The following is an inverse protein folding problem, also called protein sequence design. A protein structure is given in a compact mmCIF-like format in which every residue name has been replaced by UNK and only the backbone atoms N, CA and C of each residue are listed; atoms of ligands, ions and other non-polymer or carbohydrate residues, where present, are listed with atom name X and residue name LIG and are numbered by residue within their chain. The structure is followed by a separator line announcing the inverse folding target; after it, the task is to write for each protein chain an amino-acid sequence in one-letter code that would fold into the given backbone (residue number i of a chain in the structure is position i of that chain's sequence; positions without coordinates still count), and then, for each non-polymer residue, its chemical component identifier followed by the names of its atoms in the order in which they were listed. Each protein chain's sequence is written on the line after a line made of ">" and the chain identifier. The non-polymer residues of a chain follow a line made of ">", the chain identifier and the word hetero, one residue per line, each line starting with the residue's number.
data_IF_506848264984
#
_entry.id   IF_506848264984
#
_cell.length_a   1.000
_cell.length_b   1.000
_cell.length_c   1.000
_cell.angle_alpha   90.00
_cell.angle_beta   90.00
_cell.angle_gamma   90.00
#
_symmetry.space_group_name_H-M   'P 1'
#
loop_
_entity.id
_entity.type
_entity.pdbx_description
1 polymer ?
#
# COMPACT_ATOMS: atom_id res chain seq x y z
N UNK A 1 -8.15 -10.99 -9.37
CA UNK A 1 -8.09 -9.72 -8.00
C UNK A 1 -6.25 -9.91 -7.78
N UNK A 2 -5.46 -8.71 -8.10
CA UNK A 2 -4.32 -9.29 -8.18
C UNK A 2 -3.62 -8.91 -7.00
N UNK A 3 -2.34 -8.62 -6.50
CA UNK A 3 -1.56 -8.58 -5.34
C UNK A 3 -0.22 -7.96 -5.57
N UNK A 4 -0.37 -6.57 -5.14
CA UNK A 4 0.77 -5.54 -5.58
C UNK A 4 1.82 -5.49 -4.04
N UNK A 5 3.14 -5.51 -4.54
CA UNK A 5 3.97 -5.68 -3.60
C UNK A 5 4.21 -4.17 -3.24
N UNK A 6 4.41 -3.74 -1.43
CA UNK A 6 4.03 -2.45 -1.05
C UNK A 6 5.56 -1.78 -1.68
N UNK A 7 6.74 -2.24 -2.03
CA UNK A 7 8.03 -1.46 -2.57
C UNK A 7 7.38 -1.02 -4.07
N UNK A 8 6.75 -1.90 -4.48
CA UNK A 8 6.50 -0.94 -5.94
C UNK A 8 5.54 0.12 -5.90
N UNK A 9 3.97 0.08 -5.04
CA UNK A 9 3.74 0.88 -4.19
C UNK A 9 4.82 1.99 -4.08
N UNK A 10 5.27 2.32 -3.22
CA UNK A 10 6.30 2.94 -1.89
C UNK A 10 7.09 3.54 -3.78
N UNK A 11 7.57 3.28 -4.29
CA UNK A 11 8.03 3.69 -5.45
C UNK A 11 6.92 4.35 -6.54
N UNK A 12 5.81 4.08 -6.77
CA UNK A 12 4.81 4.59 -7.85
C UNK A 12 4.10 6.09 -7.20
N UNK A 13 4.15 6.09 -5.92
CA UNK A 13 4.04 7.08 -5.35
C UNK A 13 4.50 8.13 -4.51
N UNK A 14 5.53 7.78 -4.53
CA UNK A 14 6.87 8.11 -3.61
C UNK A 14 6.94 8.85 -2.38
N UNK A 15 6.24 7.62 -1.78
CA UNK A 15 5.98 7.36 -0.02
C UNK A 15 6.66 6.33 0.38
N UNK A 16 6.64 6.53 2.04
CA UNK A 16 7.77 5.74 2.72
C UNK A 16 6.57 4.79 3.11
N UNK A 17 7.32 3.77 3.50
CA UNK A 17 6.69 2.13 3.52
C UNK A 17 5.96 2.18 4.87
N UNK A 18 6.23 3.00 5.76
CA UNK A 18 5.69 3.53 7.19
C UNK A 18 4.38 4.24 6.74
N UNK A 19 4.53 4.77 6.14
CA UNK A 19 2.79 5.88 5.57
C UNK A 19 2.05 4.45 5.22
N UNK A 20 2.44 4.22 4.15
CA UNK A 20 1.66 3.32 2.93
C UNK A 20 1.05 1.91 4.14
N UNK A 21 1.98 1.61 4.92
CA UNK A 21 1.51 0.57 5.62
C UNK A 21 0.22 1.00 6.95
N UNK A 22 0.86 1.94 7.74
CA UNK A 22 -0.34 2.81 8.41
C UNK A 22 -2.09 2.81 7.55
N UNK A 23 -1.51 3.32 6.68
CA UNK A 23 -2.65 3.91 5.85
C UNK A 23 -3.65 3.01 5.34
N UNK A 24 -2.76 1.56 4.32
CA UNK A 24 -3.35 0.39 4.61
C UNK A 24 -4.05 -0.04 5.87
N UNK A 25 -3.21 -0.02 7.18
CA UNK A 25 -3.86 -1.26 8.21
C UNK A 25 -5.26 -0.10 8.69
N UNK A 26 -5.11 0.87 8.44
CA UNK A 26 -6.45 1.67 8.71
C UNK A 26 -7.65 1.75 7.98
N UNK A 27 -7.08 0.70 6.81
CA UNK A 27 -8.26 0.43 6.20
C UNK A 27 -8.83 -0.98 6.17
N UNK A 28 -8.26 -2.03 7.34
CA UNK A 28 -8.58 -2.92 7.12
C UNK A 28 -7.44 -4.46 6.91
N UNK A 29 -6.08 -3.36 6.18
CA UNK A 29 -5.86 -4.52 4.99
C UNK A 29 -4.54 -5.37 6.14
N UNK A 30 -4.34 -5.33 7.12
CA UNK A 30 -3.34 -5.97 8.08
C UNK A 30 -2.04 -6.14 7.13
N UNK A 31 -1.80 -5.45 6.99
CA UNK A 31 -0.05 -5.44 6.14
C UNK A 31 0.95 -5.43 6.98
N UNK A 32 2.22 -6.13 6.98
CA UNK A 32 3.08 -5.94 7.28
C UNK A 32 4.26 -5.12 7.15
N UNK A 33 5.17 -4.14 8.18
CA UNK A 33 5.73 -3.28 7.60
C UNK A 33 7.05 -3.99 6.93
N UNK A 34 6.87 -4.56 5.71
CA UNK A 34 7.43 -5.00 4.79
C UNK A 34 7.24 -4.64 3.23
N UNK A 35 8.56 -4.18 2.57
CA UNK A 35 8.55 -3.84 1.14
C UNK A 35 8.37 -5.50 0.44
N UNK A 36 8.06 -6.61 0.88
CA UNK A 36 7.93 -7.43 -0.11
C UNK A 36 6.11 -7.76 0.10
N UNK A 37 5.86 -7.23 1.56
CA UNK A 37 4.43 -7.80 1.49
C UNK A 37 4.02 -7.35 0.54
N UNK A 38 2.62 -7.88 0.40
CA UNK A 38 1.62 -7.88 -0.60
C UNK A 38 0.20 -7.31 -0.40
N UNK A 39 -0.13 -6.39 -0.96
CA UNK A 39 -1.96 -6.16 -0.78
C UNK A 39 -2.87 -5.93 -2.01
N UNK A 40 -4.23 -6.72 -1.71
CA UNK A 40 -4.98 -6.35 -3.25
C UNK A 40 -4.60 -5.11 -3.94
N UNK A 41 -5.07 -4.81 -4.82
CA UNK A 41 -5.37 -4.25 -6.00
C UNK A 41 -6.75 -3.15 -5.84
N UNK A 42 -7.55 -3.95 -4.64
CA UNK A 42 -8.64 -3.49 -4.75
C UNK A 42 -8.40 -1.73 -3.74
N UNK A 43 -6.88 -2.00 -2.99
CA UNK A 43 -6.64 -0.67 -2.51
C UNK A 43 -6.06 0.19 -3.08
N UNK A 44 -5.84 0.16 -4.31
CA UNK A 44 -5.04 0.92 -5.34
C UNK A 44 -5.92 2.49 -5.19
N UNK A 45 -7.47 2.43 -6.00
CA UNK A 45 -8.08 3.57 -5.84
C UNK A 45 -7.85 4.38 -4.03
N UNK A 46 -7.91 4.51 -3.32
CA UNK A 46 -7.50 4.89 -1.97
C UNK A 46 -7.05 5.30 -2.15
N UNK A 47 -5.63 4.55 -2.09
CA UNK A 47 -4.06 4.76 -2.57
C UNK A 47 -4.12 5.91 -2.84
N UNK A 48 -4.58 6.08 -4.55
CA UNK A 48 -4.54 7.15 -5.32
C UNK A 48 -5.37 8.19 -4.87
N UNK A 49 -6.29 8.26 -4.16
CA UNK A 49 -7.02 9.28 -3.58
C UNK A 49 -6.36 9.61 -2.50
N UNK A 50 -5.52 9.03 -1.52
CA UNK A 50 -4.50 9.67 -0.52
C UNK A 50 -3.62 10.19 -0.98
N UNK A 51 -2.50 9.74 -2.01
CA UNK A 51 -1.46 9.67 -2.10
C UNK A 51 -0.94 10.05 -3.57
N UNK A 52 -1.65 10.22 -4.38
CA UNK A 52 -1.87 10.17 -5.80
C UNK A 52 -1.82 11.73 -6.17
#
# INVERSE_FOLDING_TARGET
>A
MAEIRLSKLTKQFSIGLARLVDFLNEKGANVEMNPNAKVSDEYLPAIEAKFG
#
